data_IF_500107903768
#
_entry.id   IF_500107903768
#
_cell.length_a   1.000
_cell.length_b   1.000
_cell.length_c   1.000
_cell.angle_alpha   90.00
_cell.angle_beta   90.00
_cell.angle_gamma   90.00
#
_symmetry.space_group_name_H-M   'P 1'
#
loop_
_entity.id
_entity.type
_entity.pdbx_description
1 polymer ?
#
# COMPACT_ATOMS: atom_id res chain seq x y z
N UNK A 1 0.56 -14.70 6.49
CA UNK A 1 0.06 -13.93 7.24
C UNK A 1 -0.01 -12.35 6.12
N UNK A 2 -1.54 -12.03 5.76
CA UNK A 2 -1.54 -10.91 4.96
C UNK A 2 -0.93 -10.01 5.25
N UNK A 3 0.14 -9.20 4.54
CA UNK A 3 0.57 -7.63 4.95
C UNK A 3 -0.42 -6.95 3.84
N UNK A 4 -0.88 -5.87 4.37
CA UNK A 4 -1.04 -4.67 3.69
C UNK A 4 -0.04 -3.45 3.55
N UNK A 5 0.19 -2.74 2.69
CA UNK A 5 0.72 -1.32 2.50
C UNK A 5 -0.27 -0.91 2.43
N UNK A 6 0.03 0.62 3.00
CA UNK A 6 0.10 2.08 2.54
C UNK A 6 1.00 3.08 1.68
N UNK A 7 -0.07 3.16 0.69
CA UNK A 7 0.76 3.63 -0.52
C UNK A 7 0.34 4.92 -0.58
N UNK A 8 1.39 5.87 -0.80
CA UNK A 8 1.03 7.42 -1.60
C UNK A 8 1.21 7.57 -2.77
N UNK A 9 0.71 7.39 -4.18
CA UNK A 9 0.17 7.59 -5.12
C UNK A 9 0.87 8.94 -5.85
N UNK A 10 1.96 8.92 -6.64
CA UNK A 10 2.03 10.48 -7.30
C UNK A 10 0.86 10.26 -8.24
N UNK A 11 0.07 11.36 -8.41
CA UNK A 11 -1.10 11.92 -9.49
C UNK A 11 -1.36 13.18 -9.38
N UNK A 12 -1.67 13.68 -10.42
CA UNK A 12 -1.94 15.15 -10.55
C UNK A 12 -3.28 15.47 -9.79
N UNK A 13 -4.35 14.54 -9.21
CA UNK A 13 -5.54 14.84 -8.38
C UNK A 13 -4.77 15.39 -7.34
N UNK A 14 -5.48 16.51 -6.53
CA UNK A 14 -5.57 17.34 -4.98
C UNK A 14 -5.49 16.51 -3.79
N UNK A 15 -6.09 15.14 -3.94
CA UNK A 15 -5.96 14.18 -3.32
C UNK A 15 -4.98 13.26 -2.57
N UNK A 16 -3.78 14.09 -2.70
CA UNK A 16 -2.50 13.21 -2.38
C UNK A 16 -1.93 13.17 -1.11
N UNK A 17 -2.68 13.42 -0.08
CA UNK A 17 -2.20 13.46 1.30
C UNK A 17 -3.13 12.46 2.32
N UNK A 18 -3.92 11.27 1.56
CA UNK A 18 -4.23 10.26 1.85
C UNK A 18 -3.92 9.09 1.45
N UNK A 19 -2.51 8.28 2.07
CA UNK A 19 -1.77 6.84 1.55
C UNK A 19 -3.63 6.19 1.36
N UNK A 20 -3.08 4.90 0.45
CA UNK A 20 -4.34 3.89 0.10
C UNK A 20 -3.58 2.65 0.51
N UNK A 21 -4.18 1.71 0.83
CA UNK A 21 -4.39 0.20 1.75
C UNK A 21 -4.40 -0.57 0.54
N UNK A 22 -2.69 -1.45 -0.39
CA UNK A 22 -2.79 -2.50 -0.91
C UNK A 22 -2.67 -3.56 -0.49
N UNK A 23 -2.93 -4.85 -0.96
CA UNK A 23 -2.94 -5.78 -0.02
C UNK A 23 -1.19 -6.37 -0.65
N UNK A 24 -0.56 -6.72 0.00
CA UNK A 24 0.99 -7.47 -0.27
C UNK A 24 1.00 -8.68 -1.08
N UNK A 25 1.62 -9.06 -2.63
CA UNK A 25 1.64 -10.37 -2.67
C UNK A 25 2.74 -10.99 -1.94
N UNK A 26 2.43 -12.29 -1.62
CA UNK A 26 3.41 -13.22 -0.59
C UNK A 26 4.86 -13.37 -0.92
N UNK A 27 5.04 -12.96 -2.81
CA UNK A 27 6.24 -13.34 -3.54
C UNK A 27 7.50 -12.12 -2.95
N UNK A 28 6.38 -10.88 -2.80
CA UNK A 28 7.17 -9.40 -2.26
C UNK A 28 6.98 -9.05 -0.89
N UNK A 29 6.40 -9.95 -0.31
CA UNK A 29 6.56 -9.59 1.11
C UNK A 29 7.78 -9.57 2.19
N UNK A 30 8.83 -10.08 1.74
CA UNK A 30 9.98 -10.29 2.36
C UNK A 30 10.68 -8.62 1.61
N UNK A 31 10.49 -7.97 0.53
CA UNK A 31 11.62 -7.86 -0.28
C UNK A 31 10.89 -6.02 0.23
N UNK A 32 9.56 -6.00 0.76
CA UNK A 32 8.82 -4.37 0.77
C UNK A 32 9.11 -3.70 2.26
N UNK A 33 9.10 -2.37 1.72
CA UNK A 33 9.54 -1.99 2.90
C UNK A 33 9.31 0.05 2.68
N UNK A 34 9.21 0.16 4.40
CA UNK A 34 8.45 1.78 4.17
C UNK A 34 9.66 2.41 3.75
N UNK A 35 9.08 3.24 2.80
CA UNK A 35 10.21 4.47 1.97
C UNK A 35 10.07 3.53 0.01
N UNK A 36 10.37 2.74 -0.12
CA UNK A 36 10.20 1.85 -1.14
C UNK A 36 9.35 2.64 -2.03
N UNK A 37 9.54 2.73 -3.33
CA UNK A 37 8.91 3.22 -4.37
C UNK A 37 8.11 2.13 -5.08
N UNK A 38 6.86 1.80 -5.40
CA UNK A 38 6.52 1.23 -5.85
C UNK A 38 5.46 1.54 -6.92
N UNK A 39 5.00 0.44 -7.69
CA UNK A 39 3.65 0.41 -8.86
C UNK A 39 2.72 -0.15 -8.53
N UNK A 40 1.83 0.58 -8.17
CA UNK A 40 0.29 0.24 -7.69
C UNK A 40 -0.67 0.55 -8.90
N UNK A 41 -1.90 -0.54 -9.22
CA UNK A 41 -3.25 -0.12 -10.02
C UNK A 41 -3.78 0.95 -9.55
N UNK A 42 -4.69 2.15 -10.06
CA UNK A 42 -4.87 3.05 -9.30
C UNK A 42 -6.10 3.46 -10.69
N UNK A 43 -6.92 3.49 -9.69
CA UNK A 43 -8.27 3.85 -10.99
C UNK A 43 -9.05 2.68 -11.55
N UNK A 44 -10.42 2.66 -12.30
CA UNK A 44 -10.70 1.89 -12.80
C UNK A 44 -10.28 1.59 -14.76
N UNK A 45 -9.56 2.91 -15.04
CA UNK A 45 -8.84 2.36 -16.10
C UNK A 45 -7.38 2.06 -15.86
N UNK A 46 -7.60 0.39 -16.23
CA UNK A 46 -6.06 0.19 -16.16
C UNK A 46 -4.87 0.45 -15.99
N UNK A 47 -4.88 1.84 -15.62
CA UNK A 47 -3.82 2.59 -15.07
C UNK A 47 -2.67 2.40 -14.16
N UNK A 48 -1.41 2.63 -13.91
CA UNK A 48 -0.54 2.24 -13.23
C UNK A 48 -0.08 3.38 -12.62
N UNK A 49 0.39 3.45 -11.76
CA UNK A 49 0.83 5.00 -11.14
C UNK A 49 2.14 4.23 -9.97
N UNK A 50 2.82 5.12 -9.96
CA UNK A 50 3.96 5.50 -8.87
C UNK A 50 4.03 5.54 -7.76
N UNK A 51 4.03 5.10 -6.39
CA UNK A 51 3.98 5.82 -5.30
C UNK A 51 4.89 5.22 -4.25
N UNK A 52 4.89 5.95 -2.82
CA UNK A 52 6.00 5.57 -2.14
C UNK A 52 4.89 4.65 -0.50
N UNK A 53 5.66 3.29 -0.04
CA UNK A 53 5.01 3.13 0.73
C UNK A 53 5.68 3.81 2.24
N UNK A 54 4.44 4.30 2.55
CA UNK A 54 4.16 5.04 3.78
C UNK A 54 3.85 3.91 5.44
N UNK A 55 3.20 2.87 5.00
CA UNK A 55 3.10 2.25 6.42
C UNK A 55 3.10 0.58 5.88
N UNK A 56 3.23 -0.14 6.62
CA UNK A 56 3.35 -1.52 6.77
C UNK A 56 2.66 -2.18 7.80
N UNK A 57 1.37 -2.89 7.33
CA UNK A 57 0.08 -3.35 8.54
C UNK A 57 0.67 -5.06 8.09
N UNK A 58 0.86 -6.02 9.21
CA UNK A 58 0.91 -7.15 9.31
C UNK A 58 -0.69 -7.35 9.79
N UNK A 59 -1.41 -7.96 9.22
CA UNK A 59 -3.06 -8.29 10.20
C UNK A 59 -2.47 -9.61 11.15
N UNK A 60 -1.66 -9.36 12.06
CA UNK A 60 -2.00 -9.87 13.29
C UNK A 60 -3.13 -9.88 14.07
N UNK A 61 -3.99 -11.18 13.99
CA UNK A 61 -5.30 -11.51 14.82
C UNK A 61 -5.64 -11.21 16.34
N UNK A 62 -4.52 -9.92 16.73
CA UNK A 62 -4.72 -9.36 18.32
C UNK A 62 -4.94 -8.12 18.26
N UNK A 63 -6.26 -7.74 18.13
CA UNK A 63 -7.45 -6.75 19.44
C UNK A 63 -9.12 -7.02 19.11
N UNK A 64 -8.95 -8.14 19.96
CA UNK A 64 -10.42 -8.07 20.52
C UNK A 64 -10.88 -6.90 21.46
N UNK A 65 -11.28 -5.98 21.27
CA UNK A 65 -11.97 -4.79 22.03
C UNK A 65 -12.65 -5.27 22.52
N UNK A 66 -12.23 -5.15 23.84
CA UNK A 66 -13.03 -5.88 25.66
C UNK A 66 -13.70 -4.46 26.00
#
# INVERSE_FOLDING_TARGET
MPITADVIVDVPTMQTDQPFTYLVPSEVETAIQVGMRVEVPFGNGNRHVQGFVVGLRVQDSIEQKI
#
